data_IF_322104218598
#
_entry.id   IF_322104218598
#
_cell.length_a   1.000
_cell.length_b   1.000
_cell.length_c   1.000
_cell.angle_alpha   90.00
_cell.angle_beta   90.00
_cell.angle_gamma   90.00
#
_symmetry.space_group_name_H-M   'P 1'
#
loop_
_entity.id
_entity.type
_entity.pdbx_description
1 polymer ?
#
# COMPACT_ATOMS: atom_id res chain seq x y z
N UNK A 1 -37.46 77.43 -9.26
CA UNK A 1 -36.62 76.95 -7.62
C UNK A 1 -36.49 75.57 -8.02
N UNK A 2 -35.34 75.28 -8.15
CA UNK A 2 -35.23 73.74 -8.75
C UNK A 2 -35.13 73.00 -7.39
N UNK A 3 -36.09 71.83 -7.55
CA UNK A 3 -35.40 70.72 -6.72
C UNK A 3 -34.13 69.18 -6.85
N UNK A 4 -32.88 70.03 -7.94
CA UNK A 4 -32.25 69.13 -8.16
C UNK A 4 -31.11 68.95 -7.15
N UNK A 5 -30.95 69.74 -6.20
CA UNK A 5 -29.82 69.67 -5.12
C UNK A 5 -29.88 68.96 -4.29
N UNK A 6 -31.12 67.90 -4.07
CA UNK A 6 -31.16 66.86 -2.83
C UNK A 6 -30.79 65.67 -3.57
N UNK A 7 -30.65 65.16 -4.22
CA UNK A 7 -30.57 64.04 -4.87
C UNK A 7 -29.36 63.39 -4.96
N UNK A 8 -28.34 64.17 -4.76
CA UNK A 8 -26.91 64.15 -4.91
C UNK A 8 -26.32 63.38 -3.51
N UNK A 9 -26.90 64.27 -2.16
CA UNK A 9 -26.58 64.16 -1.24
C UNK A 9 -27.27 62.72 -0.37
N UNK A 10 -28.29 62.38 -0.67
CA UNK A 10 -28.92 60.78 -0.66
C UNK A 10 -27.82 59.60 -1.48
N UNK A 11 -27.71 60.12 -2.38
CA UNK A 11 -26.70 59.02 -3.36
C UNK A 11 -25.25 58.73 -2.92
N UNK A 12 -24.58 59.82 -2.07
CA UNK A 12 -23.34 60.17 -1.28
C UNK A 12 -23.25 59.63 -0.18
N UNK A 13 -24.34 59.87 0.56
CA UNK A 13 -24.54 58.98 2.00
C UNK A 13 -24.99 57.41 1.84
N UNK A 14 -25.78 56.98 0.77
CA UNK A 14 -25.97 55.63 0.44
C UNK A 14 -24.67 55.22 0.42
N UNK A 15 -23.88 55.94 -0.58
CA UNK A 15 -22.33 55.31 -0.81
C UNK A 15 -21.55 54.78 0.33
N UNK A 16 -21.45 56.30 1.53
CA UNK A 16 -20.37 55.81 2.72
C UNK A 16 -20.88 54.92 3.38
N UNK A 17 -22.00 55.26 3.85
CA UNK A 17 -22.74 53.57 4.44
C UNK A 17 -22.75 52.30 3.90
N UNK A 18 -22.43 51.92 2.40
CA UNK A 18 -22.15 50.90 1.96
C UNK A 18 -20.41 50.60 2.01
N UNK A 19 -19.49 51.97 1.94
CA UNK A 19 -18.56 51.38 1.89
C UNK A 19 -17.84 51.57 3.46
N UNK A 20 -18.80 51.90 4.57
CA UNK A 20 -18.42 51.28 6.22
C UNK A 20 -18.62 49.85 6.12
N UNK A 21 -20.17 49.51 6.16
CA UNK A 21 -20.51 48.20 5.86
C UNK A 21 -19.53 46.95 5.40
N UNK A 22 -19.11 47.99 4.16
CA UNK A 22 -17.83 46.45 3.71
C UNK A 22 -16.87 47.03 4.41
N UNK A 23 -16.23 47.59 5.22
CA UNK A 23 -15.18 47.73 6.03
C UNK A 23 -15.86 47.33 7.28
N UNK A 24 -16.31 47.09 7.89
CA UNK A 24 -17.39 45.92 8.74
C UNK A 24 -16.87 45.06 8.70
N UNK A 25 -17.53 44.44 7.41
CA UNK A 25 -17.51 42.91 6.60
C UNK A 25 -16.14 42.65 6.66
N UNK A 26 -15.18 43.63 6.12
CA UNK A 26 -13.65 43.07 5.59
C UNK A 26 -12.89 42.24 7.08
N UNK A 27 -13.16 43.66 8.14
CA UNK A 27 -12.58 42.72 9.55
C UNK A 27 -13.27 42.11 10.08
N UNK A 28 -14.13 41.36 9.84
CA UNK A 28 -14.63 40.55 10.99
C UNK A 28 -14.20 39.26 9.69
N UNK A 29 -14.62 38.96 8.53
CA UNK A 29 -13.80 38.32 7.40
C UNK A 29 -12.54 37.85 7.65
N UNK A 30 -11.52 39.21 7.89
CA UNK A 30 -10.10 38.62 8.41
C UNK A 30 -10.23 38.29 9.90
N UNK A 31 -11.12 38.79 10.85
CA UNK A 31 -10.77 38.21 12.28
C UNK A 31 -10.91 36.41 12.28
N UNK A 32 -12.40 36.23 11.47
CA UNK A 32 -12.91 34.71 10.92
C UNK A 32 -11.09 33.77 10.44
N UNK A 33 -10.78 34.41 8.61
CA UNK A 33 -9.70 34.00 8.18
C UNK A 33 -8.42 33.33 9.23
N UNK A 34 -8.02 34.35 10.66
CA UNK A 34 -7.11 34.10 11.75
C UNK A 34 -7.55 32.78 12.46
N UNK A 35 -9.06 33.18 12.83
CA UNK A 35 -9.38 32.16 13.98
C UNK A 35 -9.31 30.36 13.19
N UNK A 36 -9.59 30.63 12.01
CA UNK A 36 -9.87 29.29 11.45
C UNK A 36 -8.22 28.71 10.95
N UNK A 37 -7.52 29.42 10.98
CA UNK A 37 -6.09 28.93 10.89
C UNK A 37 -5.47 28.93 12.31
N UNK A 38 -5.82 29.24 13.35
CA UNK A 38 -5.18 29.16 14.67
C UNK A 38 -6.21 27.56 14.84
N UNK A 39 -7.58 27.18 14.50
CA UNK A 39 -7.98 26.36 14.53
C UNK A 39 -7.42 24.93 13.64
N UNK A 40 -7.27 25.45 12.61
CA UNK A 40 -6.46 24.12 11.79
C UNK A 40 -5.04 24.34 12.58
N UNK A 41 -4.30 24.55 12.54
CA UNK A 41 -3.06 24.16 13.06
C UNK A 41 -3.35 23.73 14.66
N UNK A 42 -4.13 23.84 15.34
CA UNK A 42 -3.96 23.17 16.96
C UNK A 42 -4.60 21.80 16.46
N UNK A 43 -5.72 22.19 15.61
CA UNK A 43 -6.60 20.00 15.02
C UNK A 43 -4.98 19.63 14.50
N UNK A 44 -4.07 19.57 13.92
CA UNK A 44 -2.72 19.12 13.34
C UNK A 44 -2.09 18.93 14.40
N UNK A 45 -1.92 19.65 14.97
CA UNK A 45 -0.84 19.19 16.53
C UNK A 45 -1.73 18.28 17.35
N UNK A 46 -2.35 18.32 17.41
CA UNK A 46 -3.32 17.37 18.78
C UNK A 46 -3.52 16.04 17.53
N UNK A 47 -3.65 15.97 16.58
CA UNK A 47 -3.59 15.07 15.66
C UNK A 47 -2.35 14.09 15.18
N UNK A 48 -1.42 14.98 15.64
CA UNK A 48 0.24 14.65 15.78
C UNK A 48 0.49 13.75 16.96
N UNK A 49 -0.26 14.90 18.47
CA UNK A 49 0.08 14.54 19.59
C UNK A 49 -0.22 12.63 19.75
N UNK A 50 -1.30 12.60 19.41
CA UNK A 50 -2.70 11.57 19.50
C UNK A 50 -2.45 9.99 18.35
N UNK A 51 -1.73 10.52 17.40
CA UNK A 51 -1.77 9.46 16.67
C UNK A 51 0.13 9.38 15.63
N UNK A 52 0.81 10.36 15.69
CA UNK A 52 1.87 10.61 15.03
C UNK A 52 3.40 10.20 16.27
N UNK A 53 2.76 10.03 17.74
CA UNK A 53 4.28 9.31 18.35
C UNK A 53 4.01 8.01 17.58
N UNK A 54 5.53 7.69 16.57
CA UNK A 54 6.01 6.49 16.96
C UNK A 54 6.45 6.03 17.67
N UNK A 55 6.13 4.44 17.83
CA UNK A 55 6.51 3.69 19.09
C UNK A 55 7.95 3.58 19.46
N UNK A 56 8.07 3.76 20.38
CA UNK A 56 9.87 3.73 20.69
C UNK A 56 10.48 2.58 20.00
N UNK A 57 11.04 2.28 19.28
CA UNK A 57 11.57 0.91 19.19
C UNK A 57 12.68 0.94 20.39
N UNK A 58 12.70 0.01 20.76
CA UNK A 58 13.72 -0.54 22.06
C UNK A 58 15.40 -0.83 21.02
N UNK A 59 15.67 0.06 20.96
CA UNK A 59 17.25 0.26 19.59
C UNK A 59 18.35 -0.59 20.08
N UNK A 60 18.20 -1.56 21.30
CA UNK A 60 19.02 -2.18 21.83
C UNK A 60 19.89 -3.61 20.99
N UNK A 61 18.96 -3.60 19.76
CA UNK A 61 19.61 -4.58 18.97
C UNK A 61 19.79 -4.37 16.99
N UNK A 62 19.70 -3.15 16.86
CA UNK A 62 20.19 -2.57 15.91
C UNK A 62 21.65 -2.60 14.85
N UNK A 63 21.95 -3.96 15.96
CA UNK A 63 23.38 -4.29 15.52
C UNK A 63 23.00 -4.69 13.75
N UNK A 64 24.00 -4.63 12.90
CA UNK A 64 23.83 -5.40 11.33
C UNK A 64 24.25 -6.70 12.08
N UNK A 65 23.09 -7.36 11.67
CA UNK A 65 23.31 -8.87 11.79
C UNK A 65 22.95 -9.48 10.51
N UNK A 66 23.76 -10.57 9.84
CA UNK A 66 23.79 -10.93 8.61
C UNK A 66 22.57 -12.10 8.58
N UNK A 67 22.01 -12.25 9.87
CA UNK A 67 20.50 -13.31 10.52
C UNK A 67 19.79 -12.74 9.97
N UNK A 68 18.77 -13.70 9.18
CA UNK A 68 17.60 -13.21 8.98
C UNK A 68 16.45 -12.06 10.21
N UNK A 69 16.32 -11.25 9.88
CA UNK A 69 15.58 -10.44 11.22
C UNK A 69 14.39 -11.47 11.69
N UNK A 70 13.96 -12.30 11.37
CA UNK A 70 13.14 -12.80 11.99
C UNK A 70 13.20 -14.32 11.36
N UNK A 71 12.46 -15.20 11.91
CA UNK A 71 11.58 -16.84 12.00
C UNK A 71 10.13 -16.57 11.01
N UNK A 72 9.65 -15.13 10.94
CA UNK A 72 8.43 -15.11 10.64
C UNK A 72 8.41 -15.17 8.79
N UNK A 73 7.59 -15.77 8.59
CA UNK A 73 7.26 -15.88 6.57
C UNK A 73 7.73 -14.57 6.02
N UNK A 74 8.18 -15.05 4.77
CA UNK A 74 8.39 -13.66 3.61
C UNK A 74 7.94 -13.25 3.72
N UNK A 75 6.16 -13.23 3.22
CA UNK A 75 5.31 -12.82 2.74
C UNK A 75 4.41 -11.51 3.81
N UNK A 76 4.63 -11.90 5.11
CA UNK A 76 4.52 -11.07 6.05
C UNK A 76 5.72 -9.88 6.85
N UNK A 77 6.82 -10.37 6.03
CA UNK A 77 7.41 -9.39 6.50
C UNK A 77 7.73 -8.16 5.18
N UNK A 78 7.55 -8.88 3.92
CA UNK A 78 7.19 -8.10 2.58
C UNK A 78 6.56 -7.23 2.86
N UNK A 79 5.22 -7.31 3.73
CA UNK A 79 3.86 -6.78 3.76
C UNK A 79 3.85 -5.82 4.54
N UNK A 80 4.71 -5.89 5.51
CA UNK A 80 4.96 -4.83 6.68
C UNK A 80 6.03 -3.66 5.99
N UNK A 81 6.94 -4.30 5.25
CA UNK A 81 8.00 -2.88 4.41
C UNK A 81 7.40 -2.30 3.29
N UNK A 82 6.50 -3.07 3.00
CA UNK A 82 5.73 -2.35 1.69
C UNK A 82 4.53 -1.95 1.62
N UNK A 83 4.49 -1.22 3.29
CA UNK A 83 3.25 -1.05 3.77
C UNK A 83 1.81 -1.28 3.52
N UNK A 84 1.79 -2.35 4.06
CA UNK A 84 0.71 -3.56 3.76
C UNK A 84 0.36 -3.64 2.48
N UNK A 85 1.29 -3.59 1.73
CA UNK A 85 0.87 -4.33 0.31
C UNK A 85 1.48 -5.50 -0.41
N UNK A 86 0.99 -6.28 -1.03
CA UNK A 86 1.72 -7.70 -1.10
C UNK A 86 2.44 -7.01 -2.82
N UNK A 87 3.76 -7.66 -2.68
CA UNK A 87 4.76 -7.40 -3.90
C UNK A 87 4.76 -8.08 -4.65
N UNK A 88 5.41 -8.63 -5.98
CA UNK A 88 5.82 -9.62 -6.54
C UNK A 88 6.78 -9.90 -6.05
N UNK A 89 7.68 -9.27 -4.93
CA UNK A 89 9.02 -10.00 -4.33
C UNK A 89 8.49 -10.97 -3.21
N UNK A 90 7.30 -10.53 -2.52
CA UNK A 90 6.44 -11.49 -1.21
C UNK A 90 6.20 -12.26 -2.43
N UNK A 91 6.16 -12.89 -3.27
CA UNK A 91 5.40 -14.06 -4.15
C UNK A 91 6.72 -14.86 -4.65
N UNK A 92 7.67 -14.32 -4.81
CA UNK A 92 8.93 -14.97 -5.24
C UNK A 92 9.64 -15.71 -3.89
N UNK A 93 9.88 -14.90 -2.78
CA UNK A 93 10.82 -14.91 -1.48
C UNK A 93 9.69 -15.82 -1.05
N UNK A 94 8.18 -16.13 -1.38
CA UNK A 94 7.21 -17.93 -0.92
C UNK A 94 7.78 -18.82 -1.15
N UNK A 95 7.80 -18.49 -3.02
CA UNK A 95 7.99 -19.38 -4.06
C UNK A 95 9.77 -20.26 -3.55
N UNK A 96 10.05 -19.00 -3.21
CA UNK A 96 11.72 -20.15 -2.77
C UNK A 96 11.89 -20.79 -1.21
N UNK A 97 10.58 -20.27 -0.50
CA UNK A 97 10.26 -21.18 0.76
C UNK A 97 9.78 -22.42 0.43
N UNK A 98 9.10 -22.67 -0.47
CA UNK A 98 8.38 -23.49 -1.16
C UNK A 98 9.28 -24.54 -1.66
N UNK A 99 10.29 -23.95 -2.52
CA UNK A 99 11.23 -25.01 -3.32
C UNK A 99 12.40 -25.21 -1.70
N UNK A 100 12.35 -25.13 -1.13
CA UNK A 100 13.48 -25.04 0.23
C UNK A 100 12.74 -26.23 0.76
N UNK A 101 11.22 -26.31 1.12
CA UNK A 101 10.51 -26.86 2.39
C UNK A 101 10.36 -28.42 0.75
N UNK A 102 11.00 -27.95 -0.21
CA UNK A 102 10.99 -29.58 -1.09
C UNK A 102 9.36 -29.66 -1.86
N UNK A 103 8.94 -28.69 -1.75
CA UNK A 103 6.95 -28.40 -2.83
C UNK A 103 7.97 -28.26 -4.62
N UNK A 104 8.36 -27.36 -4.51
CA UNK A 104 9.02 -27.23 -5.92
C UNK A 104 10.67 -27.23 -6.25
N UNK A 105 10.76 -27.40 -7.38
CA UNK A 105 12.11 -27.39 -8.15
C UNK A 105 12.25 -26.07 -8.84
N UNK A 106 13.23 -25.27 -8.52
CA UNK A 106 13.52 -23.94 -9.33
C UNK A 106 14.72 -24.82 -10.00
N UNK A 107 14.89 -24.62 -11.47
CA UNK A 107 15.66 -25.05 -12.49
C UNK A 107 16.07 -23.57 -13.65
N UNK A 108 17.54 -23.36 -13.56
CA UNK A 108 17.86 -22.76 -14.69
C UNK A 108 18.10 -23.39 -16.16
N UNK A 109 17.15 -23.22 -17.06
CA UNK A 109 16.86 -23.84 -18.42
C UNK A 109 17.60 -22.80 -19.46
N UNK A 110 18.48 -22.89 -20.14
CA UNK A 110 18.69 -22.67 -21.63
C UNK A 110 17.70 -22.31 -22.54
N UNK A 111 17.43 -21.46 -23.23
CA UNK A 111 16.28 -20.72 -24.26
C UNK A 111 16.84 -20.61 -25.41
N UNK A 112 16.84 -21.32 -26.75
CA UNK A 112 17.00 -20.10 -27.74
C UNK A 112 15.91 -19.64 -28.38
N UNK A 113 16.01 -18.43 -28.78
CA UNK A 113 14.97 -18.01 -28.96
C UNK A 113 15.68 -17.53 -30.88
N UNK A 114 14.54 -17.49 -31.46
CA UNK A 114 15.19 -17.01 -33.02
C UNK A 114 14.31 -15.55 -33.53
N UNK A 115 15.46 -14.64 -33.41
CA UNK A 115 14.76 -13.25 -33.77
C UNK A 115 14.34 -13.26 -35.17
N UNK A 116 12.94 -13.12 -35.48
CA UNK A 116 12.17 -12.73 -36.72
C UNK A 116 13.21 -11.89 -37.45
N UNK A 117 13.54 -10.96 -37.15
CA UNK A 117 14.40 -10.15 -38.34
C UNK A 117 15.47 -10.29 -38.77
N UNK A 118 16.87 -10.71 -37.63
CA UNK A 118 18.45 -11.06 -38.14
C UNK A 118 18.51 -12.68 -38.01
N UNK A 119 17.63 -13.38 -38.26
CA UNK A 119 18.28 -15.15 -38.20
C UNK A 119 19.45 -15.37 -36.84
N UNK A 120 19.41 -14.50 -35.75
CA UNK A 120 20.69 -14.45 -34.70
C UNK A 120 19.80 -15.33 -33.80
N UNK A 121 20.14 -16.54 -33.14
CA UNK A 121 19.85 -17.29 -31.99
C UNK A 121 20.56 -16.59 -30.83
N UNK A 122 19.30 -16.09 -30.03
CA UNK A 122 19.87 -15.31 -28.81
C UNK A 122 19.53 -16.37 -27.88
N UNK A 123 20.97 -17.22 -26.98
CA UNK A 123 20.51 -18.14 -25.81
C UNK A 123 19.87 -16.91 -24.46
N UNK A 124 19.01 -17.19 -24.23
CA UNK A 124 18.34 -16.58 -23.18
C UNK A 124 18.02 -17.72 -21.97
N UNK A 125 18.58 -17.83 -20.85
CA UNK A 125 18.24 -18.09 -19.73
C UNK A 125 17.14 -18.45 -18.91
N UNK A 126 16.15 -19.05 -19.12
CA UNK A 126 14.93 -19.22 -18.06
C UNK A 126 14.83 -19.55 -16.94
N UNK A 127 14.00 -19.02 -15.43
CA UNK A 127 14.08 -19.94 -14.80
C UNK A 127 12.59 -20.82 -15.06
N UNK A 128 12.75 -22.36 -14.39
CA UNK A 128 11.24 -23.28 -14.89
C UNK A 128 10.99 -23.91 -13.59
N UNK A 129 9.97 -23.92 -13.14
CA UNK A 129 9.31 -23.95 -11.64
C UNK A 129 9.05 -25.76 -12.13
N UNK A 130 8.99 -26.84 -11.54
CA UNK A 130 8.94 -28.18 -11.25
C UNK A 130 8.48 -28.34 -10.19
N UNK A 131 6.85 -29.31 -10.08
CA UNK A 131 6.79 -29.69 -8.43
C UNK A 131 7.95 -31.31 -8.05
N UNK A 132 7.88 -30.60 -6.77
CA UNK A 132 9.14 -31.29 -5.94
C UNK A 132 8.44 -32.57 -5.79
N UNK A 133 9.37 -33.48 -4.80
CA UNK A 133 8.92 -34.51 -4.41
C UNK A 133 7.95 -34.56 -3.01
N UNK A 134 6.69 -35.17 -3.29
CA UNK A 134 5.75 -35.08 -2.07
C UNK A 134 5.91 -35.83 -0.79
N UNK A 135 6.72 -36.78 -0.95
CA UNK A 135 7.31 -37.56 -0.15
C UNK A 135 8.28 -37.16 0.78
N UNK A 136 8.50 -36.03 0.46
CA UNK A 136 10.01 -35.28 0.91
C UNK A 136 9.13 -33.89 1.82
N UNK A 137 8.16 -33.13 1.13
CA UNK A 137 7.67 -32.18 1.14
C UNK A 137 7.30 -31.67 2.95
N UNK A 138 7.61 -30.25 3.50
CA UNK A 138 7.00 -30.45 4.40
C UNK A 138 5.65 -29.82 4.88
N UNK A 139 4.90 -29.36 6.27
CA UNK A 139 3.35 -29.08 5.88
C UNK A 139 3.52 -28.03 5.53
N UNK A 140 2.33 -27.28 5.06
CA UNK A 140 2.36 -25.62 4.65
C UNK A 140 1.25 -25.05 5.13
N UNK A 141 1.85 -23.64 5.73
CA UNK A 141 0.48 -22.94 6.32
C UNK A 141 -0.65 -22.63 5.30
N UNK A 142 -1.30 -22.02 5.76
CA UNK A 142 -2.57 -21.42 5.01
C UNK A 142 -2.04 -21.03 4.14
N UNK A 143 -1.51 -19.69 4.13
CA UNK A 143 -1.36 -18.84 2.59
C UNK A 143 -0.27 -19.66 2.06
N UNK A 144 0.67 -20.33 2.41
CA UNK A 144 1.71 -21.32 1.27
C UNK A 144 1.22 -22.36 0.52
N UNK A 145 -0.05 -22.93 0.86
CA UNK A 145 -1.02 -23.53 0.45
C UNK A 145 -1.10 -22.77 -0.65
N UNK A 146 -2.54 -22.23 -0.92
CA UNK A 146 -3.15 -21.48 -1.61
C UNK A 146 -2.21 -20.81 -2.83
N UNK A 147 -0.84 -20.09 -2.61
CA UNK A 147 0.16 -20.30 -3.22
C UNK A 147 0.34 -21.38 -4.28
N UNK A 148 0.85 -22.66 -3.33
CA UNK A 148 1.46 -23.87 -4.04
C UNK A 148 0.61 -24.60 -4.93
N UNK A 149 -0.81 -24.57 -4.38
CA UNK A 149 -1.71 -24.83 -5.09
C UNK A 149 -2.15 -24.15 -6.38
N UNK A 150 -1.72 -23.24 -6.53
CA UNK A 150 -1.81 -22.08 -7.88
C UNK A 150 -0.87 -22.33 -9.01
N UNK A 151 0.13 -22.58 -8.24
CA UNK A 151 1.22 -22.83 -8.70
C UNK A 151 1.43 -23.97 -9.06
N UNK A 152 1.06 -25.17 -8.76
CA UNK A 152 0.57 -27.08 -8.77
C UNK A 152 0.03 -26.50 -9.76
N UNK A 153 -1.44 -25.89 -9.62
CA UNK A 153 -2.32 -25.97 -10.85
C UNK A 153 -1.45 -25.50 -12.39
N UNK A 154 -0.85 -24.39 -12.13
CA UNK A 154 -0.51 -23.91 -13.44
C UNK A 154 0.82 -24.33 -14.21
N UNK A 155 1.65 -25.45 -13.49
CA UNK A 155 2.85 -25.89 -13.57
C UNK A 155 1.77 -27.33 -14.23
N UNK A 156 0.69 -27.96 -13.82
CA UNK A 156 0.06 -29.08 -14.52
C UNK A 156 -0.44 -28.66 -15.78
N UNK A 157 -1.06 -27.34 -16.07
CA UNK A 157 -1.47 -26.94 -17.45
C UNK A 157 -0.69 -26.80 -18.50
N UNK A 158 0.51 -26.59 -18.42
CA UNK A 158 2.11 -27.17 -19.20
C UNK A 158 2.56 -25.18 -18.98
N UNK A 159 2.36 -24.32 -17.90
CA UNK A 159 3.24 -23.10 -17.57
C UNK A 159 4.31 -23.46 -16.48
N UNK A 160 5.22 -23.55 -17.06
CA UNK A 160 6.65 -23.67 -16.18
C UNK A 160 7.33 -22.65 -15.97
N UNK A 161 7.28 -21.80 -17.00
CA UNK A 161 8.68 -20.54 -17.02
C UNK A 161 8.06 -19.61 -16.05
N UNK A 162 8.60 -19.40 -14.82
CA UNK A 162 8.53 -18.62 -13.69
C UNK A 162 8.24 -16.72 -14.15
N UNK A 163 8.34 -16.30 -15.59
CA UNK A 163 7.61 -15.31 -15.60
C UNK A 163 6.46 -15.48 -16.22
N UNK A 164 6.33 -16.68 -16.67
CA UNK A 164 4.73 -16.67 -17.20
C UNK A 164 3.99 -17.03 -15.84
N UNK A 165 4.42 -17.59 -15.06
CA UNK A 165 3.90 -17.89 -13.80
C UNK A 165 3.26 -16.41 -12.95
N UNK A 166 4.20 -15.65 -13.30
CA UNK A 166 4.22 -14.19 -12.56
C UNK A 166 3.07 -13.48 -12.60
N UNK A 167 3.23 -13.89 -14.65
CA UNK A 167 1.97 -13.01 -15.40
C UNK A 167 0.43 -13.42 -14.87
N UNK A 168 0.21 -14.21 -14.90
CA UNK A 168 -0.91 -15.48 -14.59
C UNK A 168 -1.09 -15.02 -12.43
N UNK A 169 -0.38 -15.11 -11.91
CA UNK A 169 -0.58 -14.52 -10.52
C UNK A 169 -1.56 -12.94 -10.72
N UNK A 170 -0.31 -12.15 -11.39
CA UNK A 170 -0.73 -10.56 -11.54
C UNK A 170 -2.03 -10.43 -12.19
N UNK A 171 -2.20 -11.29 -13.02
CA UNK A 171 -3.61 -11.10 -13.41
C UNK A 171 -5.10 -12.14 -12.89
N UNK A 172 -4.57 -12.66 -11.76
CA UNK A 172 -5.35 -13.21 -10.63
C UNK A 172 -5.80 -12.54 -9.57
N UNK A 173 -6.58 -11.40 -9.63
CA UNK A 173 -6.90 -10.66 -9.03
C UNK A 173 -8.05 -11.18 -7.63
N UNK A 174 -8.43 -12.18 -7.59
CA UNK A 174 -9.15 -13.56 -6.72
C UNK A 174 -8.14 -13.87 -5.62
N UNK A 175 -7.21 -14.40 -6.74
CA UNK A 175 -5.89 -15.01 -5.95
C UNK A 175 -5.21 -13.90 -5.11
N UNK A 176 -4.96 -12.92 -5.50
CA UNK A 176 -4.30 -12.22 -5.04
C UNK A 176 -5.23 -11.83 -4.00
N UNK A 177 -6.39 -11.38 -4.18
CA UNK A 177 -7.48 -10.46 -2.74
C UNK A 177 -7.64 -11.50 -1.86
N UNK A 178 -7.45 -13.27 -2.25
CA UNK A 178 -7.67 -14.11 -1.11
C UNK A 178 -6.50 -14.02 -0.35
N UNK A 179 -5.15 -14.29 -0.49
CA UNK A 179 -3.63 -14.30 -0.52
C UNK A 179 -3.64 -13.11 0.67
N UNK A 180 -4.13 -12.07 0.17
CA UNK A 180 -3.90 -10.71 0.89
C UNK A 180 -4.89 -10.71 2.21
N UNK A 181 -5.74 -11.31 1.61
CA UNK A 181 -6.59 -11.55 3.25
C UNK A 181 -6.24 -12.11 4.41
N UNK A 182 -5.47 -13.51 3.90
CA UNK A 182 -4.73 -14.20 4.91
C UNK A 182 -3.34 -13.54 5.62
N UNK A 183 -2.85 -13.19 4.76
CA UNK A 183 -1.73 -12.46 5.31
C UNK A 183 -2.26 -10.88 6.41
N UNK A 184 -3.08 -10.34 6.05
CA UNK A 184 -3.50 -9.61 6.81
C UNK A 184 -4.29 -9.93 8.15
N UNK A 185 -4.88 -10.96 7.94
CA UNK A 185 -5.12 -11.53 9.22
C UNK A 185 -4.67 -12.60 9.98
N UNK A 186 -3.42 -12.19 9.73
CA UNK A 186 -2.22 -12.95 10.70
C UNK A 186 -1.43 -12.33 11.16
N UNK A 187 -1.32 -11.20 10.51
CA UNK A 187 -0.55 -9.68 10.81
C UNK A 187 -1.46 -9.56 11.93
N UNK A 188 -2.54 -9.55 11.69
CA UNK A 188 -3.65 -8.93 13.10
C UNK A 188 -3.62 -10.07 14.09
N UNK A 189 -3.92 -10.84 13.66
CA UNK A 189 -3.63 -11.98 14.86
C UNK A 189 -2.23 -12.23 15.85
N UNK A 190 -1.41 -11.89 14.80
CA UNK A 190 -0.04 -11.14 15.74
C UNK A 190 0.11 -10.15 16.55
N UNK A 191 -1.31 -9.15 16.58
CA UNK A 191 -1.27 -7.95 17.13
C UNK A 191 -0.09 -7.09 16.47
N UNK A 192 -0.03 -7.23 14.71
CA UNK A 192 1.00 -6.65 14.53
C UNK A 192 0.70 -4.88 13.62
N UNK A 193 -0.56 -5.24 13.65
CA UNK A 193 -1.41 -4.16 12.95
C UNK A 193 -2.89 -3.69 14.04
N UNK A 194 -2.30 -2.59 14.53
CA UNK A 194 -3.22 -1.99 15.31
C UNK A 194 -4.10 -1.57 14.13
N UNK A 195 -5.57 -1.92 13.77
CA UNK A 195 -6.54 -1.44 13.18
C UNK A 195 -7.38 -0.03 14.30
N UNK A 196 -7.37 1.11 13.42
CA UNK A 196 -8.01 2.22 13.71
C UNK A 196 -9.10 1.24 14.66
N UNK A 197 -10.28 1.77 15.54
CA UNK A 197 -11.20 1.06 15.68
C UNK A 197 -12.28 1.90 14.38
N UNK A 198 -13.13 0.74 14.03
CA UNK A 198 -13.60 1.38 12.87
C UNK A 198 -14.46 2.62 12.42
N UNK A 199 -15.22 3.03 13.61
CA UNK A 199 -15.83 3.94 14.49
C UNK A 199 -15.31 5.68 14.29
N UNK A 200 -14.25 5.50 14.17
CA UNK A 200 -13.36 6.88 14.31
C UNK A 200 -13.15 7.60 13.23
N UNK A 201 -12.99 6.46 11.72
CA UNK A 201 -12.70 7.64 10.39
C UNK A 201 -14.36 7.99 10.61
N UNK A 202 -15.07 7.48 10.86
CA UNK A 202 -16.11 8.14 10.26
C UNK A 202 -16.51 9.69 11.53
N UNK A 203 -16.06 9.90 12.74
CA UNK A 203 -16.37 10.83 13.63
C UNK A 203 -15.31 12.54 12.86
N UNK A 204 -14.56 12.34 11.92
CA UNK A 204 -13.87 13.57 11.62
C UNK A 204 -14.49 14.31 10.39
N UNK A 205 -15.91 13.42 9.94
CA UNK A 205 -16.27 14.67 8.79
C UNK A 205 -17.77 14.84 8.89
N UNK A 206 -18.26 15.04 9.84
CA UNK A 206 -19.37 15.52 10.34
C UNK A 206 -18.64 17.44 11.43
#
# INVERSE_FOLDING_TARGET
>A
TDPVVNDHSLTREGEIAKVEKMKVGSKYGMMASIFFMFLSVTSLIVMYIKHGKEHKIDGSDLGQSADLPSEHHPALISFFVSYQKLTGQAILATLFRLAQMKHFKVKEKEVTRKTFFKKREIKETKVVVEIGDSASAQPLEAWDAILADFITLEVKSGTRHLDEIFQKIGGASHFMSGWMKLVDQEAANNNWIIKPPRREAGAFFL
#
